data_IF_835963773589
#
_entry.id   IF_835963773589
#
_cell.length_a   1.000
_cell.length_b   1.000
_cell.length_c   1.000
_cell.angle_alpha   90.00
_cell.angle_beta   90.00
_cell.angle_gamma   90.00
#
_symmetry.space_group_name_H-M   'P 1'
#
loop_
_entity.id
_entity.type
_entity.pdbx_description
1 polymer ?
#
# COMPACT_ATOMS: atom_id res chain seq x y z
N UNK A 1 -7.65 2.54 15.74
CA UNK A 1 -6.13 2.44 15.82
C UNK A 1 -6.00 1.43 16.33
N UNK A 2 -6.37 0.72 17.81
CA UNK A 2 -5.99 -0.28 17.73
C UNK A 2 -6.87 -1.78 17.41
N UNK A 3 -7.81 -1.79 16.89
CA UNK A 3 -8.13 -2.73 15.62
C UNK A 3 -7.08 -3.26 14.75
N UNK A 4 -6.33 -2.27 14.21
CA UNK A 4 -5.48 -2.17 12.40
C UNK A 4 -4.57 -2.90 13.75
N UNK A 5 -3.63 -2.43 14.35
CA UNK A 5 -2.65 -3.06 15.63
C UNK A 5 -2.88 -4.84 15.44
N UNK A 6 -4.34 -4.92 15.72
CA UNK A 6 -4.57 -6.44 16.00
C UNK A 6 -4.71 -7.08 14.80
N UNK A 7 -5.35 -6.57 13.17
CA UNK A 7 -5.42 -7.45 12.35
C UNK A 7 -3.91 -7.64 11.59
N UNK A 8 -2.76 -6.49 11.86
CA UNK A 8 -1.51 -6.76 11.45
C UNK A 8 -0.82 -7.89 12.07
N UNK A 9 -0.83 -7.83 13.52
CA UNK A 9 -0.09 -9.07 14.40
C UNK A 9 -1.14 -10.40 14.37
N UNK A 10 -2.13 -10.52 13.70
CA UNK A 10 -2.80 -11.81 13.04
C UNK A 10 -2.48 -12.04 11.82
N UNK A 11 -2.60 -11.18 10.94
CA UNK A 11 -2.21 -11.58 9.35
C UNK A 11 -0.63 -11.87 9.51
N UNK A 12 0.53 -11.67 10.03
CA UNK A 12 1.73 -11.88 10.18
C UNK A 12 1.78 -13.47 10.69
N UNK A 13 1.05 -13.60 11.63
CA UNK A 13 0.71 -15.22 12.19
C UNK A 13 0.43 -16.08 11.00
N UNK A 14 -1.01 -15.59 11.00
CA UNK A 14 -0.99 -16.59 9.88
C UNK A 14 0.14 -17.12 8.26
N UNK A 15 0.26 -15.52 7.98
CA UNK A 15 1.80 -15.88 6.97
C UNK A 15 2.45 -16.90 7.09
N UNK A 16 3.03 -16.64 8.47
CA UNK A 16 4.30 -17.46 9.03
C UNK A 16 3.59 -19.00 9.26
N UNK A 17 2.55 -19.41 9.04
CA UNK A 17 2.13 -20.51 9.18
C UNK A 17 2.05 -20.74 7.65
N UNK A 18 2.27 -20.23 6.91
CA UNK A 18 2.60 -20.84 4.78
C UNK A 18 3.91 -21.05 4.90
N UNK A 19 4.15 -22.57 4.28
CA UNK A 19 5.12 -22.78 3.36
C UNK A 19 4.96 -21.97 2.02
N UNK A 20 5.80 -21.14 1.58
CA UNK A 20 6.01 -20.55 0.79
C UNK A 20 6.53 -21.32 -0.60
N UNK A 21 6.22 -21.25 -1.60
CA UNK A 21 6.64 -21.30 -2.83
C UNK A 21 7.96 -20.87 -3.19
N UNK A 22 8.92 -21.73 -4.25
CA UNK A 22 9.90 -20.79 -4.33
C UNK A 22 9.77 -19.65 -5.10
N UNK A 23 10.38 -18.48 -5.17
CA UNK A 23 9.85 -17.38 -5.61
C UNK A 23 8.88 -16.73 -5.04
N UNK A 24 8.40 -16.89 -4.06
CA UNK A 24 7.86 -16.18 -3.10
C UNK A 24 8.08 -15.39 -2.01
N UNK A 25 8.16 -14.40 -2.06
CA UNK A 25 8.40 -13.20 -0.72
C UNK A 25 7.43 -12.54 0.29
N UNK A 26 7.89 -12.27 1.32
CA UNK A 26 7.05 -11.27 1.81
C UNK A 26 7.60 -10.50 2.43
N UNK A 27 7.15 -9.10 2.42
CA UNK A 27 7.02 -7.99 3.00
C UNK A 27 6.48 -7.67 3.46
N UNK A 28 7.29 -6.42 4.99
CA UNK A 28 6.25 -6.14 6.22
C UNK A 28 6.74 -5.02 6.59
N UNK A 29 6.05 -4.21 7.59
CA UNK A 29 6.09 -2.13 8.02
C UNK A 29 6.66 -2.36 8.93
N UNK A 30 6.85 -1.21 9.18
CA UNK A 30 6.57 -0.77 10.90
C UNK A 30 5.65 -0.17 10.82
N UNK A 31 4.82 0.41 11.70
CA UNK A 31 3.83 1.07 12.07
C UNK A 31 4.07 2.11 12.27
N UNK A 32 3.36 3.25 11.73
CA UNK A 32 3.95 4.90 12.67
C UNK A 32 2.84 5.69 12.87
N UNK A 33 1.82 5.28 13.68
CA UNK A 33 0.21 5.66 13.83
C UNK A 33 0.30 7.07 15.17
N UNK A 34 1.11 6.69 16.23
CA UNK A 34 1.73 7.33 17.16
C UNK A 34 2.90 8.04 16.99
N UNK A 35 3.21 8.90 17.75
CA UNK A 35 3.89 10.05 17.97
C UNK A 35 5.50 9.05 18.68
N UNK A 36 6.55 8.92 17.96
CA UNK A 36 7.35 8.10 18.80
C UNK A 36 7.43 6.57 18.05
N UNK A 37 6.65 5.75 17.39
CA UNK A 37 6.54 4.68 16.49
C UNK A 37 7.84 4.56 15.99
N UNK A 38 8.28 5.65 15.25
CA UNK A 38 9.68 5.28 14.40
C UNK A 38 10.87 5.98 15.59
N UNK A 39 10.79 6.01 16.54
CA UNK A 39 12.28 6.00 17.33
C UNK A 39 13.05 4.68 17.05
N UNK A 40 14.97 4.74 17.11
CA UNK A 40 15.00 3.36 16.89
C UNK A 40 15.13 2.23 17.66
N UNK A 41 14.30 2.02 18.90
CA UNK A 41 14.40 1.35 20.16
C UNK A 41 12.68 0.62 19.41
N UNK A 42 11.52 1.31 19.01
CA UNK A 42 10.31 0.96 19.03
C UNK A 42 10.41 0.13 17.35
N UNK A 43 11.23 1.01 16.48
CA UNK A 43 11.07 0.54 15.23
C UNK A 43 11.77 -1.25 15.23
N UNK A 44 13.21 -1.14 16.01
CA UNK A 44 13.77 -2.91 16.25
C UNK A 44 12.83 -3.48 16.78
N UNK A 45 11.87 -2.65 17.74
CA UNK A 45 10.90 -4.13 18.51
C UNK A 45 10.02 -4.30 17.77
N UNK A 46 9.59 -3.27 16.70
CA UNK A 46 8.49 -3.91 15.66
C UNK A 46 8.67 -4.93 14.80
N UNK A 47 9.86 -4.83 14.10
CA UNK A 47 10.58 -5.87 13.19
C UNK A 47 11.11 -6.71 14.06
N UNK A 48 11.06 -7.11 14.94
CA UNK A 48 11.72 -8.13 15.51
C UNK A 48 10.34 -9.07 16.22
N UNK A 49 9.24 -8.09 16.49
CA UNK A 49 7.94 -8.95 16.48
C UNK A 49 7.19 -9.30 15.45
N UNK A 50 7.55 -8.64 14.31
CA UNK A 50 7.33 -9.35 12.98
C UNK A 50 7.67 -10.52 12.67
N UNK A 51 9.10 -10.56 12.49
CA UNK A 51 10.00 -11.40 12.18
C UNK A 51 9.55 -12.94 13.28
N UNK A 52 9.36 -12.79 14.32
CA UNK A 52 8.54 -13.80 15.15
C UNK A 52 7.47 -14.24 15.34
N UNK A 53 6.39 -13.27 14.70
CA UNK A 53 5.38 -13.45 14.30
C UNK A 53 5.62 -14.49 12.90
N UNK A 54 5.70 -13.85 11.99
CA UNK A 54 6.34 -14.73 10.18
C UNK A 54 7.45 -15.85 10.93
N UNK A 55 7.71 -16.50 11.77
CA UNK A 55 8.95 -17.43 12.06
C UNK A 55 9.74 -17.30 11.25
N UNK A 56 10.39 -16.28 10.78
CA UNK A 56 11.49 -15.90 9.94
C UNK A 56 12.68 -15.34 10.80
N UNK A 57 13.99 -15.25 9.84
CA UNK A 57 14.67 -14.67 9.99
C UNK A 57 15.03 -13.11 9.62
N UNK A 58 14.44 -13.68 7.97
CA UNK A 58 14.61 -11.85 7.74
C UNK A 58 13.60 -12.02 6.57
N UNK A 59 12.80 -10.67 6.37
CA UNK A 59 12.20 -10.57 4.96
C UNK A 59 12.29 -9.93 4.24
N UNK A 60 11.67 -9.55 2.83
CA UNK A 60 12.38 -9.57 1.62
C UNK A 60 12.40 -7.50 1.42
N UNK A 61 11.43 -6.87 1.61
CA UNK A 61 10.91 -5.47 2.11
C UNK A 61 10.83 -5.02 3.19
N UNK A 62 11.51 -4.75 4.07
CA UNK A 62 10.97 -3.77 4.80
C UNK A 62 10.78 -2.39 5.08
N UNK A 63 9.22 -1.98 5.14
CA UNK A 63 8.52 -0.43 4.99
C UNK A 63 8.52 0.41 6.56
N UNK A 64 8.73 1.80 6.40
CA UNK A 64 8.10 2.86 7.15
C UNK A 64 7.20 2.64 6.38
N UNK A 65 5.94 2.25 7.86
CA UNK A 65 4.33 2.54 6.62
C UNK A 65 3.64 4.01 6.43
N UNK A 66 4.87 4.91 7.24
CA UNK A 66 4.09 6.48 6.82
C UNK A 66 5.41 7.57 7.72
N UNK A 67 5.03 8.42 7.58
CA UNK A 67 6.10 9.41 8.61
C UNK A 67 5.64 9.27 9.84
N UNK A 68 7.01 9.42 10.96
CA UNK A 68 6.47 9.90 12.22
C UNK A 68 7.35 10.97 12.11
N UNK A 69 6.32 11.95 12.15
CA UNK A 69 6.90 13.47 11.99
C UNK A 69 7.28 13.97 13.81
N UNK A 70 6.96 13.32 14.45
CA UNK A 70 7.37 13.44 15.46
C UNK A 70 8.86 13.11 15.75
N UNK A 71 9.64 12.47 15.41
CA UNK A 71 11.03 11.45 15.27
C UNK A 71 11.95 12.36 14.03
N UNK A 72 13.08 12.50 14.43
CA UNK A 72 13.80 13.45 13.80
C UNK A 72 13.97 12.05 12.62
N UNK A 73 14.46 12.16 11.05
CA UNK A 73 14.06 11.09 9.94
C UNK A 73 15.24 10.53 10.09
N UNK A 74 16.21 11.23 10.28
CA UNK A 74 18.12 10.81 10.34
C UNK A 74 17.58 9.44 11.28
N UNK A 75 17.75 9.49 12.72
CA UNK A 75 17.31 8.79 14.15
C UNK A 75 16.76 7.31 13.10
N UNK A 76 15.33 7.85 12.73
CA UNK A 76 14.74 6.40 12.15
C UNK A 76 15.78 5.77 11.04
N UNK A 77 16.58 6.89 10.08
CA UNK A 77 17.05 6.25 9.18
C UNK A 77 18.52 5.30 9.53
N UNK A 78 19.12 6.22 10.31
CA UNK A 78 19.77 5.30 10.77
C UNK A 78 19.77 3.62 11.66
N UNK A 79 18.68 3.57 12.15
CA UNK A 79 17.83 2.49 12.64
C UNK A 79 17.90 1.73 11.67
N UNK A 80 16.64 2.05 10.40
CA UNK A 80 17.07 0.99 9.46
C UNK A 80 18.26 0.67 8.49
N UNK A 81 19.26 1.80 8.49
CA UNK A 81 20.43 1.05 8.16
C UNK A 81 21.19 -0.05 9.16
N UNK A 82 21.07 0.12 10.49
CA UNK A 82 21.91 -0.81 11.56
C UNK A 82 20.76 -2.20 11.25
N UNK A 83 19.45 -2.81 11.28
CA UNK A 83 18.70 -3.28 10.67
C UNK A 83 19.04 -4.13 9.78
N UNK A 84 19.25 -3.22 8.63
CA UNK A 84 19.53 -3.72 7.03
C UNK A 84 20.95 -4.50 7.40
N UNK A 85 21.85 -4.39 7.73
CA UNK A 85 23.86 -4.58 8.11
C UNK A 85 23.50 -5.93 8.65
N UNK A 86 22.42 -5.98 9.79
CA UNK A 86 22.34 -7.11 10.52
C UNK A 86 21.61 -8.23 9.94
N UNK A 87 21.00 -7.95 8.86
CA UNK A 87 20.80 -8.97 7.74
C UNK A 87 19.01 -9.24 8.10
N UNK A 88 18.30 -8.39 8.61
CA UNK A 88 16.76 -8.74 8.98
C UNK A 88 16.01 -8.30 7.47
N UNK A 89 16.22 -7.65 6.51
CA UNK A 89 15.57 -7.35 5.51
C UNK A 89 16.29 -7.34 4.31
N UNK A 90 15.88 -7.59 3.31
CA UNK A 90 17.13 -7.58 2.13
C UNK A 90 16.66 -6.28 1.22
N UNK A 91 15.53 -5.40 1.27
CA UNK A 91 15.33 -3.94 0.72
C UNK A 91 14.35 -3.42 1.49
N UNK A 92 15.10 -1.90 1.75
CA UNK A 92 14.39 -1.00 2.65
C UNK A 92 13.24 -0.07 1.50
N UNK A 93 11.96 -0.21 2.14
CA UNK A 93 11.08 0.50 1.64
C UNK A 93 10.26 1.63 2.37
N UNK A 94 9.63 2.63 1.45
CA UNK A 94 9.04 3.92 1.90
C UNK A 94 7.49 3.92 1.52
N UNK A 95 6.24 4.24 2.71
CA UNK A 95 5.19 4.27 1.97
C UNK A 95 4.41 5.43 2.63
N UNK A 96 3.35 6.22 1.92
CA UNK A 96 2.68 6.99 1.94
C UNK A 96 3.44 8.71 2.42
N UNK A 97 4.83 8.28 2.41
CA UNK A 97 5.55 9.79 1.95
C UNK A 97 5.68 10.93 1.06
N UNK A 98 5.87 12.55 1.33
CA UNK A 98 5.27 13.08 0.32
C UNK A 98 7.06 13.26 -0.53
N UNK A 99 6.58 13.87 -1.52
CA UNK A 99 7.70 13.61 -2.60
C UNK A 99 8.93 13.95 -2.27
N UNK A 100 9.07 15.73 -1.36
CA UNK A 100 9.48 16.06 -1.05
C UNK A 100 10.16 15.40 0.40
N UNK A 101 9.80 14.48 0.88
CA UNK A 101 10.01 14.03 2.17
C UNK A 101 11.23 12.77 1.48
N UNK A 102 10.48 12.16 0.66
CA UNK A 102 11.37 11.31 -0.36
C UNK A 102 12.85 12.25 -0.70
N UNK A 103 12.87 12.81 -0.87
CA UNK A 103 13.82 13.52 -1.46
C UNK A 103 14.72 13.87 -0.33
N UNK A 104 14.63 13.82 0.58
CA UNK A 104 15.31 14.37 1.83
C UNK A 104 16.00 13.43 2.37
N UNK A 105 15.20 12.24 2.56
CA UNK A 105 15.50 10.66 3.04
C UNK A 105 16.63 10.94 2.10
N UNK A 106 16.20 10.58 0.45
CA UNK A 106 17.85 10.05 -0.56
C UNK A 106 18.65 11.02 -0.15
N UNK A 107 18.86 12.06 0.28
CA UNK A 107 19.89 13.03 0.07
C UNK A 107 20.69 12.47 1.93
N UNK A 108 20.30 12.35 2.77
CA UNK A 108 20.73 11.61 4.45
C UNK A 108 21.17 10.40 4.02
N UNK A 109 20.39 9.27 3.41
CA UNK A 109 21.01 7.98 3.20
C UNK A 109 22.08 8.04 2.27
N UNK A 110 22.23 8.91 1.53
CA UNK A 110 23.22 9.17 0.18
C UNK A 110 24.64 9.84 1.33
N UNK A 111 24.42 10.52 1.76
CA UNK A 111 25.40 11.34 2.68
C UNK A 111 26.18 10.49 3.41
N UNK A 112 25.51 9.74 4.18
CA UNK A 112 25.78 8.91 5.25
C UNK A 112 26.04 7.26 4.79
N UNK A 113 25.54 7.09 3.11
CA UNK A 113 26.59 5.84 2.37
C UNK A 113 25.51 4.62 3.42
N UNK A 114 24.17 4.91 3.92
CA UNK A 114 23.30 4.22 4.38
C UNK A 114 22.35 3.50 3.07
N UNK A 115 21.85 2.57 3.45
CA UNK A 115 20.72 1.67 2.78
C UNK A 115 19.74 2.83 1.92
N UNK A 116 19.43 2.61 0.53
CA UNK A 116 18.96 3.46 0.04
C UNK A 116 17.13 2.66 -0.18
N UNK A 117 16.47 3.38 -0.26
CA UNK A 117 14.68 2.73 -0.54
C UNK A 117 14.90 2.57 -1.70
N UNK A 118 14.44 1.07 -2.30
CA UNK A 118 14.48 0.28 -3.39
C UNK A 118 12.99 0.89 -4.24
N UNK A 119 11.92 0.95 -2.95
CA UNK A 119 10.66 0.70 -3.52
C UNK A 119 9.63 1.54 -2.33
N UNK A 120 9.16 2.22 -3.39
CA UNK A 120 8.03 3.05 -2.39
C UNK A 120 6.32 2.76 -2.72
N UNK A 121 5.58 2.13 -1.46
CA UNK A 121 4.29 2.01 -1.66
C UNK A 121 3.05 2.94 -1.37
N UNK A 122 2.43 2.98 -2.68
CA UNK A 122 1.43 4.45 -2.58
C UNK A 122 0.49 4.20 -2.91
N UNK A 123 -0.88 5.19 -3.20
CA UNK A 123 -2.27 4.81 -3.21
C UNK A 123 -1.94 5.51 -4.77
N UNK A 124 -3.28 4.12 -5.54
CA UNK A 124 -2.75 4.76 -6.72
C UNK A 124 -3.97 3.72 -7.49
N UNK A 125 -4.94 4.20 -8.76
CA UNK A 125 -5.76 4.16 -9.32
C UNK A 125 -6.58 4.93 -10.11
N UNK A 126 -7.57 4.43 -11.20
CA UNK A 126 -8.14 5.31 -11.84
C UNK A 126 -8.79 7.02 -11.69
N UNK A 127 -9.10 7.04 -10.24
CA UNK A 127 -9.92 7.95 -9.94
C UNK A 127 -9.11 8.70 -8.12
N UNK A 128 -7.56 7.99 -8.87
CA UNK A 128 -7.01 8.91 -7.63
C UNK A 128 -5.47 8.57 -8.08
N UNK A 129 -5.06 10.02 -8.95
CA UNK A 129 -3.52 10.11 -9.32
C UNK A 129 -2.78 11.16 -8.91
N UNK A 130 -2.72 11.30 -8.01
CA UNK A 130 -2.07 12.30 -6.95
C UNK A 130 -0.34 12.50 -7.00
N UNK A 131 0.11 10.45 -6.93
CA UNK A 131 1.12 10.55 -7.27
C UNK A 131 1.97 10.85 -8.41
N UNK A 132 1.15 10.88 -9.26
CA UNK A 132 1.84 11.02 -10.93
C UNK A 132 2.01 12.59 -11.27
N UNK A 133 1.81 13.49 -10.27
CA UNK A 133 2.53 15.25 -10.61
C UNK A 133 3.59 15.29 -9.97
N UNK A 134 4.15 14.60 -8.25
CA UNK A 134 6.04 15.22 -8.10
C UNK A 134 6.07 13.68 -7.77
N UNK A 135 5.20 13.26 -7.09
CA UNK A 135 6.08 11.65 -6.46
C UNK A 135 6.30 10.69 -7.49
N UNK A 136 5.90 10.27 -8.94
CA UNK A 136 6.13 9.47 -9.46
C UNK A 136 7.51 10.24 -9.99
N UNK A 137 7.32 11.06 -10.69
CA UNK A 137 8.81 11.59 -11.05
C UNK A 137 10.39 11.66 -10.38
N UNK A 138 9.86 11.90 -9.19
CA UNK A 138 10.88 12.15 -7.81
C UNK A 138 11.58 10.49 -7.85
N UNK A 139 10.51 9.59 -7.50
CA UNK A 139 10.81 7.91 -7.19
C UNK A 139 11.81 7.74 -8.66
N UNK A 140 11.55 8.52 -9.92
CA UNK A 140 12.44 7.53 -11.14
C UNK A 140 13.60 8.22 -11.69
N UNK A 141 13.88 9.71 -10.43
CA UNK A 141 14.61 10.13 -10.70
C UNK A 141 15.67 9.57 -9.38
N UNK A 142 15.43 8.89 -8.34
CA UNK A 142 16.25 7.97 -7.74
C UNK A 142 16.11 6.86 -7.79
N UNK A 143 15.43 6.27 -9.03
CA UNK A 143 15.63 4.46 -9.50
C UNK A 143 14.75 3.89 -8.72
N UNK A 144 13.56 4.56 -7.96
CA UNK A 144 12.56 3.72 -6.50
C UNK A 144 11.61 3.32 -7.45
N UNK A 145 11.31 1.63 -7.55
CA UNK A 145 10.28 1.28 -7.89
C UNK A 145 8.57 1.25 -7.04
N UNK A 146 7.89 1.53 -7.54
CA UNK A 146 6.10 1.92 -7.11
C UNK A 146 5.35 1.25 -6.90
N UNK A 147 4.96 0.73 -5.98
CA UNK A 147 4.05 -0.41 -5.69
C UNK A 147 2.87 0.17 -5.21
N UNK A 148 1.47 -0.14 -5.95
CA UNK A 148 0.24 0.34 -6.23
C UNK A 148 -0.64 -0.41 -5.27
N UNK A 149 -0.77 0.50 -4.02
CA UNK A 149 -1.89 0.02 -3.62
C UNK A 149 -3.60 0.61 -3.51
N UNK A 150 -4.84 -0.23 -3.41
CA UNK A 150 -5.87 0.69 -3.08
C UNK A 150 -6.58 0.91 -4.44
N UNK A 151 -5.87 -0.33 -5.93
CA UNK A 151 -6.26 0.21 -6.73
C UNK A 151 -7.57 0.15 -7.01
N UNK A 152 -8.39 -0.64 -6.33
CA UNK A 152 -9.80 -0.66 -6.55
C UNK A 152 -10.97 0.49 -5.85
N UNK A 153 -9.64 1.40 -5.36
CA UNK A 153 -10.25 2.47 -4.33
C UNK A 153 -11.59 1.75 -3.26
N UNK A 154 -11.15 0.84 -2.76
CA UNK A 154 -11.71 0.08 -1.63
C UNK A 154 -12.96 -0.68 -1.53
N UNK A 155 -13.12 -0.74 -3.50
CA UNK A 155 -14.42 -1.22 -4.29
C UNK A 155 -15.02 -0.51 -4.84
N UNK A 156 -14.60 1.28 -4.56
CA UNK A 156 -15.20 2.22 -5.54
C UNK A 156 -15.47 1.85 -7.14
N UNK A 157 -14.20 1.01 -7.27
CA UNK A 157 -14.03 0.71 -8.76
C UNK A 157 -14.56 -0.77 -9.18
N UNK A 158 -15.42 -1.56 -8.35
CA UNK A 158 -15.84 -2.86 -8.70
C UNK A 158 -17.01 -2.88 -9.17
N UNK A 159 -17.73 -1.89 -9.33
CA UNK A 159 -19.00 -1.46 -9.93
C UNK A 159 -20.85 -1.84 -9.23
N UNK A 160 -19.96 -2.01 -7.95
CA UNK A 160 -21.29 -2.05 -6.78
C UNK A 160 -21.96 -1.42 -6.03
N UNK A 161 -21.06 -0.10 -6.09
CA UNK A 161 -21.17 1.45 -5.37
C UNK A 161 -21.74 2.75 -6.24
N UNK A 162 -22.43 2.93 -5.86
CA UNK A 162 -23.15 4.22 -7.65
C UNK A 162 -24.10 5.25 -6.43
N UNK A 163 -24.27 5.18 -5.33
CA UNK A 163 -25.19 6.06 -4.12
C UNK A 163 -24.48 5.61 -2.79
N UNK A 164 -24.69 6.86 -2.16
CA UNK A 164 -24.82 6.90 -0.54
C UNK A 164 -25.18 6.19 0.25
N UNK A 165 -25.89 5.20 -0.41
CA UNK A 165 -26.84 4.17 0.19
C UNK A 165 -26.13 3.27 -0.12
N UNK A 166 -25.50 2.71 -0.74
CA UNK A 166 -24.96 1.66 -1.11
C UNK A 166 -23.04 1.55 -0.88
N UNK A 167 -22.70 2.54 -0.17
CA UNK A 167 -21.54 2.95 0.49
C UNK A 167 -21.23 2.81 1.47
N UNK A 168 -22.70 3.27 2.25
CA UNK A 168 -23.19 3.03 4.17
C UNK A 168 -23.66 1.50 4.15
N UNK A 169 -23.59 0.90 3.28
CA UNK A 169 -24.40 -1.04 2.80
C UNK A 169 -22.88 -1.12 3.16
N UNK A 170 -21.92 -1.27 2.61
CA UNK A 170 -20.76 -1.63 2.81
C UNK A 170 -19.97 -2.26 3.76
N UNK A 171 -20.52 -2.86 4.80
CA UNK A 171 -20.31 -3.18 5.83
C UNK A 171 -18.64 -3.87 6.16
N UNK A 172 -18.48 -3.38 6.98
CA UNK A 172 -16.65 -3.83 7.52
C UNK A 172 -15.41 -3.60 6.85
N UNK A 173 -16.12 -2.86 5.69
CA UNK A 173 -14.85 -2.39 4.64
C UNK A 173 -14.37 -0.68 5.13
N UNK A 174 -13.55 -0.11 4.17
CA UNK A 174 -13.01 1.12 4.53
C UNK A 174 -14.55 1.97 4.56
N UNK A 175 -15.13 2.33 3.91
CA UNK A 175 -16.61 2.80 3.62
C UNK A 175 -17.58 2.81 4.64
N UNK A 176 -17.56 2.03 5.85
CA UNK A 176 -18.58 1.97 6.73
C UNK A 176 -17.83 2.09 7.74
N UNK A 177 -18.82 3.45 8.22
CA UNK A 177 -18.01 4.56 9.18
C UNK A 177 -18.26 3.89 11.06
N UNK A 178 -18.76 2.36 10.89
CA UNK A 178 -18.53 2.16 12.11
C UNK A 178 -17.44 0.95 12.34
N UNK A 179 -16.68 1.06 11.67
CA UNK A 179 -15.28 0.24 11.31
C UNK A 179 -14.29 0.74 10.77
N UNK A 180 -14.35 2.25 9.93
CA UNK A 180 -13.39 2.94 9.32
C UNK A 180 -13.80 4.33 10.08
N UNK A 181 -12.39 4.97 10.30
CA UNK A 181 -12.78 6.44 10.88
C UNK A 181 -12.49 7.46 9.83
N UNK A 182 -11.88 6.79 8.84
CA UNK A 182 -11.77 7.49 7.52
C UNK A 182 -13.07 7.72 6.45
N UNK A 183 -14.21 6.69 6.75
CA UNK A 183 -15.43 6.54 6.05
C UNK A 183 -15.79 8.05 5.96
N UNK A 184 -15.88 9.15 6.74
CA UNK A 184 -16.43 10.22 6.49
C UNK A 184 -15.75 11.05 5.67
N UNK A 185 -14.54 11.34 5.72
CA UNK A 185 -13.61 11.71 5.12
C UNK A 185 -13.22 11.17 3.20
N UNK A 186 -13.92 9.78 3.27
CA UNK A 186 -13.98 9.38 1.97
C UNK A 186 -15.28 9.24 1.40
N UNK A 187 -16.14 9.84 2.29
CA UNK A 187 -17.47 9.87 1.56
C UNK A 187 -17.69 11.32 1.10
N UNK A 188 -16.95 12.56 1.55
CA UNK A 188 -17.40 13.58 1.38
C UNK A 188 -15.93 13.75 -0.26
N UNK A 189 -15.03 12.97 0.10
CA UNK A 189 -14.01 12.96 -1.19
C UNK A 189 -14.87 12.48 -2.31
N UNK A 190 -15.38 11.46 -2.09
CA UNK A 190 -15.65 10.35 -3.58
C UNK A 190 -17.10 10.17 -3.94
N UNK A 191 -17.72 10.65 -2.96
CA UNK A 191 -19.31 11.25 -3.23
C UNK A 191 -19.72 12.03 -4.66
N UNK A 192 -19.10 13.28 -4.64
CA UNK A 192 -19.25 13.12 -5.74
C UNK A 192 -18.87 13.09 -7.44
N UNK A 193 -17.87 11.84 -7.07
CA UNK A 193 -17.91 11.20 -8.02
C UNK A 193 -18.73 9.63 -8.52
N UNK A 194 -19.87 9.35 -7.44
CA UNK A 194 -20.90 8.38 -7.39
C UNK A 194 -21.19 8.60 -8.56
N UNK A 195 -21.95 9.68 -9.38
CA UNK A 195 -22.82 9.79 -10.63
C UNK A 195 -21.97 9.09 -11.75
N UNK A 196 -20.73 10.14 -11.91
CA UNK A 196 -19.86 9.62 -12.80
C UNK A 196 -19.32 8.27 -12.90
N UNK A 197 -19.54 7.63 -11.68
CA UNK A 197 -19.14 6.03 -12.10
C UNK A 197 -19.98 5.16 -12.32
N UNK A 198 -21.48 5.75 -12.18
CA UNK A 198 -23.09 5.05 -12.75
C UNK A 198 -22.80 4.96 -14.20
N UNK A 199 -22.50 6.25 -14.57
CA UNK A 199 -22.28 6.64 -16.06
C UNK A 199 -21.39 5.51 -16.89
N UNK A 200 -20.21 5.89 -16.22
CA UNK A 200 -19.72 4.70 -16.58
C UNK A 200 -19.17 3.28 -16.65
N UNK A 201 -20.43 2.86 -15.58
CA UNK A 201 -20.62 1.34 -15.33
C UNK A 201 -21.36 1.04 -16.78
N UNK A 202 -22.37 1.55 -16.80
CA UNK A 202 -23.44 1.85 -18.24
C UNK A 202 -22.87 1.92 -19.31
N UNK A 203 -22.14 2.66 -20.03
CA UNK A 203 -21.15 2.54 -20.64
C UNK A 203 -20.31 1.33 -20.89
N UNK A 204 -19.83 0.82 -20.29
CA UNK A 204 -18.70 -0.46 -19.99
C UNK A 204 -19.98 -1.41 -20.46
N UNK A 205 -21.24 -1.73 -19.48
CA UNK A 205 -22.18 -2.48 -19.90
C UNK A 205 -22.48 -2.97 -21.52
N UNK A 206 -22.51 -1.71 -22.14
CA UNK A 206 -22.95 -1.56 -23.36
C UNK A 206 -21.88 -2.43 -24.38
N UNK A 207 -20.72 -2.37 -23.77
CA UNK A 207 -19.11 -3.10 -23.92
C UNK A 207 -19.14 -4.86 -23.61
N UNK A 208 -19.37 -4.83 -22.86
CA UNK A 208 -19.42 -6.25 -21.86
C UNK A 208 -18.43 -6.45 -21.14
N UNK A 209 -17.77 -5.18 -20.56
CA UNK A 209 -16.38 -4.73 -20.09
C UNK A 209 -17.02 -4.42 -18.38
N UNK A 210 -16.26 -5.21 -17.93
CA UNK A 210 -16.64 -5.54 -16.35
C UNK A 210 -15.98 -4.31 -15.60
N UNK A 211 -16.45 -3.20 -14.81
CA UNK A 211 -15.81 -2.22 -14.20
C UNK A 211 -14.23 -2.27 -13.43
N UNK A 212 -14.58 -3.65 -12.73
CA UNK A 212 -13.31 -4.34 -12.35
C UNK A 212 -12.61 -4.50 -13.15
N UNK A 213 -12.50 -5.00 -14.37
CA UNK A 213 -12.04 -5.32 -15.71
C UNK A 213 -11.41 -3.55 -16.07
N UNK A 214 -11.91 -2.84 -16.49
CA UNK A 214 -11.60 -1.73 -17.31
C UNK A 214 -10.55 -0.90 -15.82
N UNK A 215 -11.23 -0.90 -14.38
CA UNK A 215 -9.93 -0.44 -13.60
C UNK A 215 -8.45 -1.28 -13.66
N UNK A 216 -8.30 -2.37 -13.81
CA UNK A 216 -7.10 -3.49 -13.78
C UNK A 216 -6.38 -2.84 -15.15
N UNK A 217 -7.34 -2.96 -16.31
CA UNK A 217 -6.29 -2.90 -17.34
C UNK A 217 -6.01 -0.95 -17.62
N UNK A 218 -7.10 -0.03 -16.59
CA UNK A 218 -6.46 1.38 -16.70
C UNK A 218 -4.64 1.06 -16.26
N UNK A 219 -4.85 0.61 -14.94
CA UNK A 219 -3.63 0.33 -14.43
C UNK A 219 -2.50 -0.29 -15.37
N UNK A 220 -2.73 -1.50 -16.42
CA UNK A 220 -1.42 -1.85 -16.91
C UNK A 220 -1.35 -1.14 -18.39
N UNK A 221 -1.91 -0.26 -19.08
CA UNK A 221 -2.25 0.10 -20.18
C UNK A 221 -2.22 1.83 -20.34
N UNK A 222 -2.56 2.43 -19.36
CA UNK A 222 -2.93 3.87 -19.04
C UNK A 222 -2.66 4.46 -17.99
N UNK A 223 -1.55 3.99 -17.15
CA UNK A 223 -1.27 4.59 -15.61
C UNK A 223 0.15 4.66 -15.91
N UNK A 224 0.72 5.47 -14.84
CA UNK A 224 2.59 5.67 -15.09
C UNK A 224 3.11 4.63 -14.76
N UNK A 225 2.56 3.56 -14.34
CA UNK A 225 3.35 2.30 -13.70
C UNK A 225 4.52 1.95 -15.26
N UNK A 226 5.63 1.39 -14.84
CA UNK A 226 6.34 1.15 -15.76
C UNK A 226 6.78 -1.10 -15.26
N UNK A 227 7.82 -0.91 -16.48
CA UNK A 227 8.39 -2.30 -16.29
C UNK A 227 9.19 -1.99 -14.74
N UNK A 228 9.13 -2.94 -13.66
CA UNK A 228 9.77 -3.13 -12.27
C UNK A 228 8.62 -2.64 -11.47
N UNK A 229 7.47 -2.09 -11.47
CA UNK A 229 6.93 -1.44 -11.02
C UNK A 229 5.96 -2.96 -10.31
N UNK A 230 4.61 -2.57 -9.65
CA UNK A 230 3.57 -3.79 -8.90
C UNK A 230 2.76 -2.94 -8.75
N UNK A 231 1.61 -4.08 -8.96
CA UNK A 231 -0.02 -3.40 -8.20
C UNK A 231 -0.17 -4.84 -7.05
N UNK A 232 -0.26 -3.86 -5.70
CA UNK A 232 -0.81 -5.12 -4.85
C UNK A 232 -2.31 -4.94 -5.13
N UNK A 233 -3.14 -6.46 -5.16
CA UNK A 233 -4.18 -7.08 -5.08
C UNK A 233 -4.73 -7.17 -3.97
N UNK A 234 -5.83 -6.96 -3.49
CA UNK A 234 -6.15 -7.30 -2.01
C UNK A 234 -7.71 -7.67 -2.22
N UNK A 235 -8.15 -8.42 -1.47
CA UNK A 235 -9.50 -9.17 -1.63
C UNK A 235 -10.08 -9.38 0.23
N UNK A 236 -11.42 -9.96 0.29
CA UNK A 236 -11.99 -10.58 1.04
C UNK A 236 -12.55 -11.72 1.59
N UNK A 237 -11.95 -12.47 0.51
CA UNK A 237 -12.13 -13.96 0.37
C UNK A 237 -11.71 -14.20 -0.78
N UNK A 238 -10.92 -15.57 -0.40
CA UNK A 238 -10.22 -16.57 -1.31
C UNK A 238 -10.67 -16.40 -2.74
N UNK A 239 -11.89 -16.56 -3.26
CA UNK A 239 -12.51 -16.55 -4.25
C UNK A 239 -12.36 -15.37 -5.04
N UNK A 240 -12.63 -13.89 -4.76
CA UNK A 240 -12.88 -12.72 -4.86
C UNK A 240 -10.85 -12.28 -5.14
N UNK A 241 -10.10 -13.16 -4.46
CA UNK A 241 -8.46 -13.35 -5.31
C UNK A 241 -8.57 -14.36 -6.52
N UNK A 242 -9.20 -14.97 -6.22
CA UNK A 242 -8.47 -16.15 -7.63
C UNK A 242 -9.34 -14.86 -8.83
N UNK A 243 -10.77 -14.59 -8.97
CA UNK A 243 -11.42 -13.57 -9.94
C UNK A 243 -10.37 -12.49 -10.31
N UNK A 244 -9.51 -12.15 -8.82
CA UNK A 244 -8.54 -10.68 -9.41
C UNK A 244 -7.49 -11.39 -10.27
N UNK A 245 -7.31 -12.62 -9.93
CA UNK A 245 -5.66 -12.88 -10.73
C UNK A 245 -5.79 -12.92 -12.21
N UNK A 246 -7.20 -13.84 -12.16
CA UNK A 246 -7.49 -14.63 -13.15
C UNK A 246 -8.14 -13.05 -14.22
N UNK A 247 -8.52 -11.93 -13.40
CA UNK A 247 -8.52 -11.05 -14.13
C UNK A 247 -7.54 -10.29 -14.52
N UNK A 248 -6.38 -9.94 -13.96
CA UNK A 248 -5.19 -9.46 -13.82
C UNK A 248 -4.50 -9.85 -14.90
N UNK A 249 -4.42 -11.39 -15.37
CA UNK A 249 -3.80 -11.84 -16.29
C UNK A 249 -4.11 -12.34 -17.58
N UNK A 250 -5.35 -11.98 -17.74
CA UNK A 250 -6.42 -12.07 -18.72
C UNK A 250 -6.02 -10.59 -19.82
N UNK A 251 -6.09 -9.36 -18.64
CA UNK A 251 -5.44 -8.46 -19.61
C UNK A 251 -4.28 -7.87 -19.95
#
# INVERSE_FOLDING_TARGET
>A
MLKQHHQVATTLKLLGQVDLAEGCYIDTKALSWKPGDLLPKNLRTSLMESLMALRRQKVHIFYLHGPDRSVPIEDTLRAINVLYNEGHFEQFGLSNYNSWEVAEIMGIVKQNNWVRPAVYQGKYNAVGRNVEVELIPCLRHFGIKFYAYGTLSGGLLSGMIFDVDSLIKTKGGVWDPSVSHLAPLLHKKYGPLLPILRELKELLDVHNVRMIEAAQRWLQHHSALQPGDAVILGASSPQKMEDNIVQWCAT
#
